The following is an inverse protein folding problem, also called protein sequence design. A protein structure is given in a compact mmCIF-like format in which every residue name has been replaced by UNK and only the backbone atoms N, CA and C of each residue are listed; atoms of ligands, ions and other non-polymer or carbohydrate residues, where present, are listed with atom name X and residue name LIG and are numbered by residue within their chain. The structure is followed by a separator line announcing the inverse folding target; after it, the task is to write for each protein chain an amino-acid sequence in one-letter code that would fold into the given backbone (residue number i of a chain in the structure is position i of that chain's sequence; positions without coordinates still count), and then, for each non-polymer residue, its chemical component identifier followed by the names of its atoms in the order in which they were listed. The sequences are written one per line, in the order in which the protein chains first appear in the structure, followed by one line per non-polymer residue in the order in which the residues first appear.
data_IF_959415717526
#
_entry.id   IF_959415717526
#
_cell.length_a   1.000
_cell.length_b   1.000
_cell.length_c   1.000
_cell.angle_alpha   90.00
_cell.angle_beta   90.00
_cell.angle_gamma   90.00
#
_symmetry.space_group_name_H-M   'P 1'
#
loop_
_entity.id
_entity.type
_entity.pdbx_description
1 polymer ?
#
# COMPACT_ATOMS: atom_id res chain seq x y z
N UNK A 1 58.48 -35.77 -41.07
CA UNK A 1 58.33 -35.54 -39.88
C UNK A 1 58.25 -33.98 -39.55
N UNK A 2 57.36 -33.68 -38.51
CA UNK A 2 56.34 -34.26 -38.13
C UNK A 2 54.94 -32.57 -38.47
N UNK A 3 53.88 -33.23 -38.84
CA UNK A 3 52.67 -31.56 -38.58
C UNK A 3 52.50 -31.43 -37.67
N UNK A 4 51.95 -29.89 -37.76
CA UNK A 4 51.64 -29.53 -36.24
C UNK A 4 49.73 -29.49 -36.47
N UNK A 5 48.92 -30.18 -36.13
CA UNK A 5 47.44 -30.04 -36.13
C UNK A 5 46.88 -29.26 -35.02
N UNK A 6 46.51 -27.80 -35.99
CA UNK A 6 45.41 -27.42 -35.57
C UNK A 6 44.22 -27.50 -35.93
N UNK A 7 43.30 -28.26 -34.30
CA UNK A 7 41.77 -28.32 -34.81
C UNK A 7 40.96 -27.22 -34.85
N UNK A 8 40.52 -26.91 -36.04
CA UNK A 8 39.68 -26.00 -36.24
C UNK A 8 38.14 -26.66 -35.69
N UNK A 9 37.38 -26.00 -34.77
CA UNK A 9 35.98 -26.59 -34.56
C UNK A 9 35.70 -25.89 -35.13
N UNK A 10 34.18 -26.29 -35.83
CA UNK A 10 33.58 -25.86 -36.64
C UNK A 10 32.60 -24.89 -35.90
N UNK A 11 32.52 -24.14 -35.28
CA UNK A 11 31.35 -23.23 -34.85
C UNK A 11 31.19 -22.67 -35.62
N UNK A 12 29.67 -23.16 -36.24
CA UNK A 12 28.47 -22.67 -36.73
C UNK A 12 28.19 -21.30 -36.84
N UNK A 13 28.11 -20.66 -37.98
CA UNK A 13 27.40 -19.16 -37.90
C UNK A 13 25.92 -19.35 -37.49
N UNK A 14 25.76 -19.73 -37.29
CA UNK A 14 24.14 -20.36 -36.77
C UNK A 14 24.05 -20.62 -35.21
N UNK A 15 25.28 -21.07 -34.29
CA UNK A 15 25.71 -21.10 -33.02
C UNK A 15 25.60 -19.54 -32.58
N UNK A 16 26.36 -18.89 -33.40
CA UNK A 16 26.99 -17.35 -33.00
C UNK A 16 25.96 -16.35 -32.48
N UNK A 17 24.65 -16.87 -34.10
CA UNK A 17 23.35 -15.99 -34.27
C UNK A 17 22.36 -16.36 -32.97
N UNK A 18 22.04 -17.62 -32.44
CA UNK A 18 21.55 -17.87 -31.67
C UNK A 18 21.69 -17.48 -29.85
N UNK A 19 23.38 -17.44 -29.87
CA UNK A 19 23.97 -17.03 -28.80
C UNK A 19 23.88 -15.39 -28.81
N UNK A 20 23.54 -14.36 -29.85
CA UNK A 20 23.58 -12.59 -30.21
C UNK A 20 22.46 -12.97 -29.44
N UNK A 21 20.91 -13.57 -30.23
CA UNK A 21 20.09 -13.35 -30.12
C UNK A 21 19.24 -13.76 -28.73
N UNK A 22 19.74 -14.57 -27.93
CA UNK A 22 19.27 -14.50 -26.12
C UNK A 22 20.00 -14.25 -25.54
N UNK A 23 21.54 -13.05 -25.85
CA UNK A 23 21.73 -12.33 -24.61
C UNK A 23 21.14 -11.05 -24.87
N UNK A 24 20.40 -10.92 -26.55
CA UNK A 24 19.95 -9.56 -26.81
C UNK A 24 18.39 -9.49 -26.09
N UNK A 25 17.42 -10.76 -26.17
CA UNK A 25 16.50 -10.57 -25.40
C UNK A 25 16.59 -10.96 -24.11
N UNK A 26 17.76 -11.34 -23.85
CA UNK A 26 17.79 -10.92 -21.71
C UNK A 26 18.33 -9.88 -21.52
N UNK A 27 18.92 -8.89 -22.47
CA UNK A 27 19.46 -7.65 -21.59
C UNK A 27 18.42 -6.56 -22.19
N UNK A 28 17.47 -7.09 -23.41
CA UNK A 28 15.82 -5.99 -23.61
C UNK A 28 15.04 -6.43 -21.92
N UNK A 29 14.76 -7.78 -21.89
CA UNK A 29 14.10 -8.49 -20.31
C UNK A 29 15.17 -7.51 -19.19
N UNK A 30 16.16 -7.57 -19.29
CA UNK A 30 16.44 -6.87 -17.86
C UNK A 30 16.57 -5.99 -17.79
N UNK A 31 16.53 -4.85 -19.18
CA UNK A 31 16.47 -3.11 -19.62
C UNK A 31 15.31 -2.44 -19.08
N UNK A 32 14.29 -3.59 -19.58
CA UNK A 32 12.72 -3.48 -19.35
C UNK A 32 12.50 -3.17 -17.64
N UNK A 33 13.03 -4.37 -16.92
CA UNK A 33 12.47 -4.57 -15.94
C UNK A 33 13.45 -3.42 -14.80
N UNK A 34 14.45 -3.36 -14.97
CA UNK A 34 15.69 -2.17 -14.99
C UNK A 34 14.82 -0.61 -14.48
N UNK A 35 14.45 -0.80 -15.95
CA UNK A 35 13.87 0.58 -16.64
C UNK A 35 12.25 1.32 -15.74
N UNK A 36 11.95 -0.08 -15.59
CA UNK A 36 10.07 0.10 -14.93
C UNK A 36 10.66 0.10 -13.30
N UNK A 37 11.73 -0.86 -12.75
CA UNK A 37 11.88 -0.62 -11.41
C UNK A 37 12.60 1.08 -11.14
N UNK A 38 13.37 1.46 -12.06
CA UNK A 38 13.77 2.91 -11.79
C UNK A 38 12.43 4.19 -12.11
N UNK A 39 11.86 3.97 -12.98
CA UNK A 39 11.00 4.51 -13.32
C UNK A 39 9.75 4.86 -11.81
N UNK A 40 9.84 3.24 -11.53
CA UNK A 40 8.84 3.44 -10.40
C UNK A 40 9.35 4.24 -9.38
N UNK A 41 10.68 3.83 -8.93
CA UNK A 41 11.36 4.65 -7.88
C UNK A 41 11.54 6.27 -7.56
N UNK A 42 11.91 6.35 -9.19
CA UNK A 42 11.79 7.97 -9.03
C UNK A 42 9.92 8.96 -9.18
N UNK A 43 9.03 7.72 -9.91
CA UNK A 43 8.20 7.93 -9.14
C UNK A 43 7.27 8.49 -7.97
N UNK A 44 8.34 7.21 -7.13
CA UNK A 44 8.01 7.01 -6.11
C UNK A 44 8.22 8.16 -4.69
N UNK A 45 10.10 8.68 -5.07
CA UNK A 45 11.01 9.63 -4.93
C UNK A 45 9.50 10.75 -5.16
N UNK A 46 9.43 11.19 -6.20
CA UNK A 46 8.95 12.49 -6.43
C UNK A 46 7.26 12.86 -5.87
N UNK A 47 6.43 11.44 -5.84
CA UNK A 47 5.42 11.49 -5.26
C UNK A 47 5.32 11.91 -3.08
N UNK A 48 6.91 11.04 -2.39
CA UNK A 48 7.26 11.48 -0.98
C UNK A 48 7.71 12.67 -0.77
N UNK A 49 8.46 13.20 -2.15
CA UNK A 49 9.05 14.68 -1.99
C UNK A 49 7.63 15.78 -2.62
N UNK A 50 6.65 15.56 -3.11
CA UNK A 50 5.00 16.12 -3.05
C UNK A 50 4.57 16.34 -1.57
N UNK A 51 4.80 14.94 -0.83
CA UNK A 51 4.29 14.88 0.47
C UNK A 51 4.43 15.54 1.26
N UNK A 52 5.92 15.40 1.55
CA UNK A 52 7.10 16.18 2.00
C UNK A 52 7.15 17.80 2.30
N UNK A 53 6.11 18.48 0.98
CA UNK A 53 5.76 19.44 0.16
C UNK A 53 4.68 19.81 1.41
N UNK A 54 3.27 18.87 0.90
CA UNK A 54 2.70 18.99 1.85
C UNK A 54 2.33 19.07 3.36
N UNK A 55 2.86 18.02 3.43
CA UNK A 55 2.93 18.07 5.52
C UNK A 55 3.75 19.31 5.88
N UNK A 56 5.01 19.82 5.25
CA UNK A 56 4.85 21.49 5.11
C UNK A 56 4.15 22.22 5.19
N UNK A 57 3.35 21.90 4.53
CA UNK A 57 2.31 23.27 4.00
C UNK A 57 1.15 23.43 5.12
N UNK A 58 0.97 21.77 5.56
CA UNK A 58 -0.28 21.57 6.57
C UNK A 58 0.16 21.89 7.56
N UNK A 59 1.07 22.73 8.07
CA UNK A 59 2.02 23.26 9.35
C UNK A 59 1.96 25.06 9.19
N UNK A 60 1.25 25.23 8.07
CA UNK A 60 0.94 26.57 8.18
C UNK A 60 -0.78 27.28 7.95
N UNK A 61 -1.53 26.21 8.39
CA UNK A 61 -2.90 26.60 8.87
C UNK A 61 -3.77 26.87 9.52
N UNK A 62 -3.02 27.13 11.14
CA UNK A 62 -3.48 27.15 12.20
C UNK A 62 -3.21 28.76 12.77
N UNK A 63 -4.19 29.46 12.85
CA UNK A 63 -4.26 30.56 13.28
C UNK A 63 -3.88 30.39 14.37
N UNK A 64 -2.39 31.46 14.73
CA UNK A 64 -1.00 31.32 15.88
C UNK A 64 -2.11 31.79 17.49
N UNK A 65 -2.24 31.06 18.16
CA UNK A 65 -1.66 31.39 19.59
C UNK A 65 -0.55 30.41 20.46
N UNK A 66 0.30 31.79 20.61
CA UNK A 66 1.91 31.22 20.44
C UNK A 66 2.45 29.86 21.36
N UNK A 67 2.83 28.99 21.11
CA UNK A 67 4.03 28.64 21.95
C UNK A 67 5.29 27.80 21.09
N UNK A 68 6.28 27.97 21.38
CA UNK A 68 8.01 28.02 20.59
C UNK A 68 8.21 27.11 20.04
N UNK A 69 8.87 27.36 19.07
CA UNK A 69 9.74 26.52 17.77
C UNK A 69 9.24 25.60 16.95
N UNK A 70 8.02 25.30 15.69
CA UNK A 70 8.04 24.77 15.20
C UNK A 70 9.70 24.11 14.67
N UNK A 71 10.04 23.37 15.04
CA UNK A 71 11.42 22.78 13.95
C UNK A 71 11.08 21.92 12.72
N UNK A 72 11.26 22.27 11.95
CA UNK A 72 10.82 21.93 10.17
C UNK A 72 10.58 20.19 10.55
N UNK A 73 9.66 19.64 10.45
CA UNK A 73 9.92 17.87 10.07
C UNK A 73 10.68 17.73 9.43
N UNK A 74 12.13 17.25 9.38
CA UNK A 74 12.45 17.08 8.44
C UNK A 74 12.98 15.38 8.62
N UNK A 75 12.64 15.11 7.42
CA UNK A 75 12.57 13.88 6.57
C UNK A 75 14.12 13.57 6.42
N UNK A 76 15.00 12.35 7.07
CA UNK A 76 16.10 12.10 6.40
C UNK A 76 16.08 11.02 5.22
N UNK A 77 17.21 11.51 4.17
CA UNK A 77 17.58 10.30 3.21
C UNK A 77 17.08 8.94 3.39
N UNK A 78 17.56 8.54 4.71
CA UNK A 78 17.18 7.29 4.42
C UNK A 78 15.55 7.03 5.00
N UNK A 79 15.47 8.05 5.73
CA UNK A 79 13.88 7.73 5.39
C UNK A 79 12.89 7.85 4.65
N UNK A 80 13.14 8.40 3.44
CA UNK A 80 12.82 9.02 2.03
C UNK A 80 13.68 7.61 1.65
N UNK A 81 14.28 6.97 1.39
CA UNK A 81 14.39 5.48 0.45
C UNK A 81 13.85 4.37 1.24
N UNK A 82 14.08 4.38 2.63
CA UNK A 82 13.30 2.80 3.18
C UNK A 82 11.59 3.06 2.91
N UNK A 83 10.85 4.62 2.84
CA UNK A 83 9.59 4.75 2.80
C UNK A 83 9.74 4.40 1.15
N UNK A 84 10.18 5.03 0.29
CA UNK A 84 10.41 4.29 -0.98
C UNK A 84 10.61 2.67 -1.19
N UNK A 85 11.13 2.09 -0.65
CA UNK A 85 11.08 1.14 -1.40
C UNK A 85 10.63 0.19 -0.11
N UNK A 86 9.78 0.73 1.25
CA UNK A 86 8.41 -0.14 1.46
C UNK A 86 7.23 -0.08 0.65
N UNK A 87 6.97 1.61 -0.18
CA UNK A 87 6.28 1.06 -1.49
C UNK A 87 6.14 0.43 -2.11
N UNK A 88 7.16 -0.03 -2.85
CA UNK A 88 7.88 -0.75 -4.35
C UNK A 88 7.68 -2.16 -4.14
N UNK A 89 7.89 -2.22 -2.71
CA UNK A 89 7.94 -3.65 -2.36
C UNK A 89 6.78 -4.30 -1.74
N UNK A 90 5.52 -3.41 -2.04
CA UNK A 90 4.42 -3.87 -1.64
C UNK A 90 3.31 -3.23 -2.65
N UNK A 91 4.16 -2.36 -3.31
CA UNK A 91 3.17 -2.62 -5.27
C UNK A 91 3.22 -3.68 -5.79
N UNK A 92 4.54 -4.01 -5.71
CA UNK A 92 4.95 -5.55 -6.76
C UNK A 92 4.27 -6.59 -5.57
N UNK A 93 4.06 -7.01 -4.24
CA UNK A 93 3.69 -8.27 -3.55
C UNK A 93 2.53 -8.22 -3.72
N UNK A 94 1.64 -7.01 -3.84
CA UNK A 94 0.05 -7.09 -3.74
C UNK A 94 -0.38 -6.97 -5.60
N UNK A 95 0.59 -7.29 -6.27
CA UNK A 95 -0.17 -7.05 -7.52
C UNK A 95 -0.88 -7.72 -7.89
N UNK A 96 -0.75 -9.46 -7.54
CA UNK A 96 -1.42 -10.30 -7.64
C UNK A 96 -3.12 -10.49 -6.91
N UNK A 97 -3.07 -9.64 -6.26
CA UNK A 97 -4.37 -9.39 -5.50
C UNK A 97 -5.17 -8.38 -6.24
N UNK A 98 -4.95 -7.54 -7.48
CA UNK A 98 -5.80 -7.14 -7.65
C UNK A 98 -6.96 -8.00 -8.90
N UNK A 99 -6.57 -9.19 -8.64
CA UNK A 99 -8.10 -9.95 -8.72
C UNK A 99 -8.76 -9.99 -7.32
N UNK A 100 -9.73 -10.05 -6.99
CA UNK A 100 -10.21 -10.23 -5.89
C UNK A 100 -10.03 -11.32 -5.51
N UNK A 101 -10.61 -12.47 -6.40
CA UNK A 101 -10.57 -13.87 -6.07
C UNK A 101 -9.34 -14.54 -5.61
N UNK A 102 -7.95 -14.01 -6.01
CA UNK A 102 -6.81 -14.44 -5.24
C UNK A 102 -6.81 -13.79 -4.08
N UNK A 103 -7.03 -12.78 -3.88
CA UNK A 103 -6.70 -12.39 -2.68
C UNK A 103 -8.02 -13.19 -1.66
N UNK A 104 -8.98 -13.96 -1.82
CA UNK A 104 -10.25 -14.14 -1.53
C UNK A 104 -9.25 -15.86 -1.17
N UNK A 105 -9.04 -16.73 -2.14
CA UNK A 105 -8.33 -17.65 -2.13
C UNK A 105 -6.97 -17.80 -1.39
N UNK A 106 -6.14 -16.61 -0.95
CA UNK A 106 -5.43 -16.61 -0.02
C UNK A 106 -5.46 -16.40 1.64
N UNK A 107 -7.00 -16.36 1.80
CA UNK A 107 -7.54 -16.34 2.84
C UNK A 107 -7.97 -14.59 2.87
N UNK A 108 -7.66 -13.67 2.16
CA UNK A 108 -8.30 -12.85 2.80
C UNK A 108 -9.77 -12.31 3.50
N UNK A 109 -10.54 -12.03 4.15
CA UNK A 109 -11.76 -11.64 4.11
C UNK A 109 -12.13 -10.30 4.70
N UNK A 110 -13.87 -10.40 3.96
CA UNK A 110 -14.36 -8.74 4.18
C UNK A 110 -14.27 -8.56 6.11
N UNK A 111 -13.91 -6.90 6.06
CA UNK A 111 -13.85 -6.93 7.67
C UNK A 111 -15.10 -6.05 7.76
N UNK A 112 -15.78 -5.12 6.69
CA UNK A 112 -16.90 -4.41 6.84
C UNK A 112 -18.05 -5.53 5.76
N UNK A 113 -19.47 -5.42 5.71
CA UNK A 113 -20.33 -5.47 4.45
C UNK A 113 -19.45 -5.52 3.21
N UNK A 114 -19.17 -6.45 2.18
CA UNK A 114 -18.14 -6.51 1.12
C UNK A 114 -19.42 -5.75 -0.17
N UNK A 115 -20.27 -5.25 -0.23
CA UNK A 115 -21.09 -4.33 -0.81
C UNK A 115 -20.90 -2.83 -0.36
N UNK A 116 -20.11 -2.07 0.90
CA UNK A 116 -19.83 -0.84 0.88
C UNK A 116 -19.00 -0.39 -0.51
N UNK A 117 -18.15 1.00 -0.45
CA UNK A 117 -18.26 1.55 -1.88
C UNK A 117 -16.59 1.08 -1.46
N UNK A 118 -15.68 1.17 -0.14
CA UNK A 118 -14.58 0.72 -0.17
C UNK A 118 -14.54 -0.33 1.33
N UNK A 119 -13.70 -1.34 1.22
CA UNK A 119 -13.75 -2.61 1.60
C UNK A 119 -12.40 -3.06 2.20
N UNK A 120 -12.05 -3.05 3.10
CA UNK A 120 -10.89 -3.52 3.68
C UNK A 120 -11.18 -5.40 3.50
N UNK A 121 -10.23 -6.20 3.20
CA UNK A 121 -10.35 -7.54 3.10
C UNK A 121 -8.54 -7.69 3.85
N UNK A 122 -8.74 -8.37 5.06
CA UNK A 122 -8.06 -8.66 6.11
C UNK A 122 -7.32 -10.24 5.88
N UNK A 123 -6.55 -10.41 6.33
CA UNK A 123 -6.01 -11.57 6.47
C UNK A 123 -5.82 -12.11 8.07
N UNK A 124 -6.52 -12.42 8.67
CA UNK A 124 -6.80 -12.68 10.23
C UNK A 124 -5.44 -13.73 10.59
N UNK A 125 -5.06 -14.74 9.65
CA UNK A 125 -3.88 -15.18 10.19
C UNK A 125 -2.84 -14.62 10.03
N UNK A 126 -2.31 -13.43 9.47
CA UNK A 126 -1.27 -12.65 9.77
C UNK A 126 -1.15 -11.61 11.02
N UNK A 127 -2.18 -11.41 11.92
CA UNK A 127 -2.50 -10.27 13.00
C UNK A 127 -1.96 -11.15 14.00
N UNK A 128 -1.31 -12.39 14.31
CA UNK A 128 -0.63 -13.01 15.70
C UNK A 128 1.06 -13.28 15.45
N UNK A 129 1.70 -12.72 14.18
CA UNK A 129 2.68 -13.22 13.84
C UNK A 129 3.70 -11.41 14.15
N UNK A 130 5.54 -12.37 13.83
CA UNK A 130 6.56 -10.78 14.21
C UNK A 130 6.70 -10.14 13.06
N UNK A 131 5.63 -10.07 11.86
CA UNK A 131 6.13 -9.98 10.61
C UNK A 131 5.45 -8.06 10.08
N UNK A 132 6.13 -7.23 10.83
CA UNK A 132 5.73 -6.40 11.03
C UNK A 132 6.59 -5.71 9.75
N UNK A 133 5.66 -4.77 8.47
CA UNK A 133 6.14 -4.50 7.49
C UNK A 133 6.63 -5.08 6.31
N UNK A 134 6.16 -6.75 6.34
CA UNK A 134 6.66 -7.47 5.26
C UNK A 134 5.61 -7.38 4.06
N UNK A 135 6.12 -6.82 3.04
CA UNK A 135 5.17 -7.04 1.59
C UNK A 135 4.64 -8.18 1.23
N UNK A 136 5.48 -9.48 1.81
CA UNK A 136 4.38 -10.74 1.17
C UNK A 136 3.75 -11.11 1.90
N UNK A 137 3.29 -10.28 3.22
CA UNK A 137 2.55 -10.73 4.43
C UNK A 137 1.61 -9.39 4.96
N UNK A 138 1.17 -9.08 3.92
CA UNK A 138 0.40 -7.52 4.30
C UNK A 138 -1.00 -8.01 4.84
N UNK A 139 -1.03 -7.91 6.24
CA UNK A 139 -2.39 -7.82 7.10
C UNK A 139 -3.82 -7.21 6.45
N UNK A 140 -3.21 -6.01 6.03
CA UNK A 140 -4.84 -5.65 5.02
C UNK A 140 -4.79 -5.51 3.85
N UNK A 141 -5.84 -5.67 2.54
CA UNK A 141 -5.90 -4.97 1.46
C UNK A 141 -7.02 -4.24 1.20
N UNK A 142 -7.22 -3.06 0.27
CA UNK A 142 -8.42 -2.51 -0.03
C UNK A 142 -8.85 -2.23 -1.23
N UNK A 143 -10.23 -2.35 -1.16
CA UNK A 143 -10.50 -2.49 -2.48
C UNK A 143 -11.93 -1.22 -2.95
N UNK A 144 -11.79 -1.19 -3.88
CA UNK A 144 -12.83 0.23 -4.41
C UNK A 144 -14.06 -0.95 -5.36
N UNK A 145 -15.18 -0.98 -5.06
CA UNK A 145 -16.15 -1.14 -5.63
C UNK A 145 -16.59 -0.69 -6.85
N UNK A 146 -16.00 -0.27 -7.86
CA UNK A 146 -16.43 0.32 -8.84
C UNK A 146 -17.27 -0.16 -9.98
N UNK A 147 -18.15 0.71 -10.61
CA UNK A 147 -19.18 -0.04 -11.71
C UNK A 147 -18.70 -0.75 -12.65
N UNK A 148 -17.31 -1.13 -12.52
CA UNK A 148 -16.98 -1.98 -13.50
C UNK A 148 -16.33 -3.71 -12.65
N UNK A 149 -16.64 -3.96 -11.29
CA UNK A 149 -16.30 -4.59 -9.96
C UNK A 149 -15.25 -4.24 -9.27
N UNK A 150 -14.64 -4.47 -8.49
CA UNK A 150 -13.60 -4.52 -7.44
C UNK A 150 -12.41 -4.22 -7.85
N UNK A 151 -11.90 -2.99 -7.62
CA UNK A 151 -10.69 -2.77 -7.65
C UNK A 151 -9.35 -2.44 -6.24
N UNK A 152 -8.23 -2.87 -6.55
CA UNK A 152 -6.93 -2.93 -5.21
C UNK A 152 -6.56 -1.11 -5.24
N UNK A 153 -7.32 -0.11 -4.72
CA UNK A 153 -6.64 0.65 -4.42
C UNK A 153 -5.63 0.80 -3.16
N UNK A 154 -5.48 0.27 -2.32
CA UNK A 154 -4.68 0.13 -1.28
C UNK A 154 -3.82 -1.21 -1.04
N UNK A 155 -3.08 -1.01 0.17
CA UNK A 155 -2.68 -2.19 1.55
C UNK A 155 -2.23 -1.71 2.35
N UNK A 156 -2.57 -2.70 3.31
CA UNK A 156 -2.87 -1.99 5.00
C UNK A 156 -1.59 -3.14 5.46
N UNK A 157 -0.61 -2.30 7.01
CA UNK A 157 0.26 -3.13 7.45
C UNK A 157 -0.97 -3.10 8.66
N UNK A 158 -0.75 -4.20 9.97
CA UNK A 158 -1.46 -3.92 11.22
C UNK A 158 -0.11 -4.17 12.21
N UNK A 159 -0.33 -3.84 13.40
CA UNK A 159 0.27 -4.50 14.35
C UNK A 159 0.42 -5.24 14.88
N UNK A 160 1.08 -6.46 15.64
CA UNK A 160 0.56 -7.16 15.90
C UNK A 160 -0.82 -7.20 17.29
N UNK A 161 -0.51 -5.99 18.01
CA UNK A 161 -1.26 -5.67 19.47
C UNK A 161 -1.41 -4.72 19.42
N UNK A 162 -2.78 -4.39 20.06
CA UNK A 162 -2.64 -2.71 20.62
C UNK A 162 -1.89 -2.20 21.24
N UNK A 163 -1.67 -0.99 20.81
CA UNK A 163 -0.45 -0.15 21.89
C UNK A 163 1.11 -0.68 21.77
N UNK A 164 1.27 -1.09 20.38
CA UNK A 164 2.34 -1.74 20.01
C UNK A 164 2.81 -0.74 18.82
N UNK A 165 3.71 0.55 18.93
CA UNK A 165 3.68 1.23 18.51
C UNK A 165 4.52 0.52 17.17
N UNK A 166 4.25 1.35 16.13
CA UNK A 166 4.76 0.53 14.44
C UNK A 166 5.96 1.48 14.14
N UNK A 167 7.19 0.79 13.68
CA UNK A 167 8.60 1.68 13.31
C UNK A 167 8.43 2.73 12.29
N UNK A 168 8.96 3.81 12.76
CA UNK A 168 9.36 4.89 12.07
C UNK A 168 9.83 4.99 10.78
N UNK A 169 9.90 4.28 9.57
CA UNK A 169 10.90 3.86 8.67
C UNK A 169 11.34 4.92 7.73
N UNK A 170 9.85 5.97 7.46
CA UNK A 170 9.79 7.13 6.73
C UNK A 170 10.05 8.03 7.55
N UNK A 171 10.04 7.99 8.67
CA UNK A 171 9.68 9.14 9.70
C UNK A 171 8.06 10.07 9.33
N UNK A 172 8.07 10.98 9.25
CA UNK A 172 6.99 11.70 8.82
C UNK A 172 6.42 11.35 7.37
N UNK A 173 7.00 10.37 6.69
CA UNK A 173 6.28 10.16 5.39
C UNK A 173 5.47 8.93 6.01
N UNK A 174 5.65 8.09 7.07
CA UNK A 174 4.57 6.98 7.03
C UNK A 174 4.10 6.93 8.56
N UNK A 175 2.86 8.03 8.04
CA UNK A 175 1.74 7.63 9.19
C UNK A 175 0.71 6.56 9.50
N UNK A 176 1.73 6.44 11.49
CA UNK A 176 0.96 4.93 11.80
C UNK A 176 -0.18 5.84 12.60
N UNK A 177 -1.61 5.10 12.73
CA UNK A 177 -2.72 5.68 13.01
C UNK A 177 -3.67 4.70 13.70
N UNK A 178 -4.55 4.86 14.60
CA UNK A 178 -5.24 3.56 15.07
C UNK A 178 -6.95 4.36 15.49
N UNK A 179 -7.50 3.51 14.85
CA UNK A 179 -9.39 4.01 15.54
C UNK A 179 -9.59 3.49 16.61
N UNK A 180 -10.17 3.89 17.58
CA UNK A 180 -10.82 4.26 18.99
C UNK A 180 -12.43 4.05 19.10
N UNK A 181 -12.97 3.90 17.55
CA UNK A 181 -14.23 4.76 17.15
C UNK A 181 -15.08 3.47 16.62
N UNK A 182 -14.19 2.32 15.84
CA UNK A 182 -15.09 1.33 15.45
C UNK A 182 -15.91 0.33 16.24
N UNK A 183 -17.11 0.36 15.43
CA UNK A 183 -18.16 -0.70 16.26
C UNK A 183 -18.34 -2.11 15.60
N UNK A 184 -18.16 -3.14 16.12
CA UNK A 184 -17.94 -4.40 15.81
C UNK A 184 -19.24 -5.18 15.58
N UNK A 185 -19.69 -6.01 14.77
CA UNK A 185 -20.52 -6.54 14.96
C UNK A 185 -20.29 -7.83 16.15
N UNK A 186 -20.87 -7.67 17.04
CA UNK A 186 -20.49 -9.59 18.31
C UNK A 186 -20.64 -10.62 17.63
N UNK A 187 -21.24 -11.46 16.59
CA UNK A 187 -21.37 -12.74 16.00
C UNK A 187 -20.58 -12.36 14.41
N UNK A 188 -20.80 -11.53 14.03
CA UNK A 188 -19.69 -11.60 12.78
C UNK A 188 -18.12 -11.47 12.99
N UNK A 189 -18.29 -10.41 13.78
CA UNK A 189 -16.91 -9.19 13.98
C UNK A 189 -16.54 -8.63 12.77
N UNK A 190 -17.57 -8.42 12.33
CA UNK A 190 -17.61 -7.36 11.54
C UNK A 190 -17.41 -5.38 11.66
N UNK A 191 -17.05 -4.75 11.07
CA UNK A 191 -16.90 -3.28 11.34
C UNK A 191 -18.53 -3.16 10.84
N UNK A 192 -19.50 -2.27 11.21
CA UNK A 192 -20.63 -2.24 10.89
C UNK A 192 -20.70 -0.74 11.21
N UNK A 193 -20.47 0.16 11.90
CA UNK A 193 -20.29 1.73 12.11
C UNK A 193 -19.12 2.36 12.85
N UNK A 194 -19.51 3.23 12.62
CA UNK A 194 -18.42 4.41 13.65
C UNK A 194 -19.31 4.60 14.95
N UNK A 195 -18.45 5.01 16.42
CA UNK A 195 -19.27 5.37 17.75
C UNK A 195 -19.42 7.01 17.06
N UNK A 196 -19.72 7.54 17.41
CA UNK A 196 -20.26 8.79 17.18
C UNK A 196 -20.59 9.20 15.39
N UNK A 197 -20.67 8.71 13.97
CA UNK A 197 -20.48 8.78 13.35
C UNK A 197 -21.46 7.58 13.04
N UNK A 198 -23.03 8.01 12.93
CA UNK A 198 -24.07 6.60 12.16
C UNK A 198 -23.40 6.89 10.36
N UNK A 199 -22.92 5.77 10.02
CA UNK A 199 -23.69 5.40 8.68
C UNK A 199 -25.39 5.12 8.11
N UNK A 200 -25.71 5.66 9.15
CA UNK A 200 -27.02 5.37 9.03
C UNK A 200 -28.18 5.95 10.14
N UNK A 201 -27.76 7.29 9.92
CA UNK A 201 -28.43 8.42 11.03
C UNK A 201 -29.92 7.69 11.39
N UNK A 202 -29.58 7.64 13.02
CA UNK A 202 -30.42 6.41 13.87
C UNK A 202 -30.80 7.62 15.21
N UNK A 203 -31.50 7.98 15.39
CA UNK A 203 -31.74 9.07 16.66
C UNK A 203 -31.59 8.08 17.97
N UNK A 204 -30.44 8.05 18.56
CA UNK A 204 -29.33 7.68 19.90
C UNK A 204 -28.71 6.74 20.09
N UNK A 205 -27.69 6.67 18.52
CA UNK A 205 -26.47 6.26 18.28
C UNK A 205 -25.48 6.82 18.37
N UNK A 206 -25.42 8.10 18.23
CA UNK A 206 -24.82 9.51 18.30
C UNK A 206 -23.56 9.64 19.11
N UNK A 207 -23.21 8.61 19.92
CA UNK A 207 -22.49 8.66 21.01
C UNK A 207 -21.72 6.86 21.31
N UNK A 208 -22.66 5.92 21.22
CA UNK A 208 -22.31 4.47 21.78
C UNK A 208 -22.53 3.69 20.11
N UNK A 209 -21.99 2.75 20.63
CA UNK A 209 -22.24 1.78 19.50
C UNK A 209 -23.58 0.90 19.56
N UNK A 210 -23.48 0.77 18.22
CA UNK A 210 -25.61 0.08 17.80
C UNK A 210 -25.33 -1.25 18.93
N UNK A 211 -27.05 -1.26 19.29
CA UNK A 211 -27.31 -2.80 20.05
C UNK A 211 -27.01 -3.56 18.81
N UNK A 212 -25.87 -4.80 19.97
CA UNK A 212 -25.54 -5.89 19.01
C UNK A 212 -24.18 -5.48 18.82
N UNK A 213 -23.50 -4.62 18.47
CA UNK A 213 -22.25 -4.60 18.29
C UNK A 213 -21.61 -4.22 19.58
N UNK A 214 -19.90 -4.08 19.65
CA UNK A 214 -19.01 -3.38 20.56
C UNK A 214 -17.88 -2.52 20.10
N UNK A 215 -17.69 -1.25 20.60
CA UNK A 215 -16.57 -0.56 20.25
C UNK A 215 -15.58 -1.02 20.40
N UNK A 216 -14.08 -1.51 19.92
CA UNK A 216 -13.16 -1.79 20.07
C UNK A 216 -12.26 -1.21 19.11
N UNK A 217 -10.79 -0.79 19.77
CA UNK A 217 -9.76 -0.25 19.23
C UNK A 217 -8.91 -0.89 18.49
N UNK A 218 -8.53 -0.45 17.53
CA UNK A 218 -7.47 -1.51 16.59
C UNK A 218 -6.22 -1.02 16.47
N UNK A 219 -5.25 -2.11 16.70
CA UNK A 219 -3.92 -1.88 16.62
C UNK A 219 -3.39 -0.82 15.54
N UNK A 220 -2.14 -0.33 15.93
CA UNK A 220 -1.76 0.97 14.75
C UNK A 220 -1.56 0.17 13.53
N UNK A 221 -1.86 0.90 12.49
CA UNK A 221 -2.07 0.95 11.09
C UNK A 221 -1.17 1.84 10.29
N UNK A 222 -0.58 1.15 8.93
CA UNK A 222 -0.54 2.38 8.34
C UNK A 222 -0.54 1.63 6.91
N UNK A 223 -1.10 2.50 6.25
CA UNK A 223 -2.00 2.47 5.19
C UNK A 223 -0.81 3.16 3.92
N UNK A 224 -0.86 2.08 2.90
CA UNK A 224 -0.06 1.92 1.30
C UNK A 224 -1.27 1.74 0.09
N UNK A 225 -0.97 3.22 0.37
CA UNK A 225 -1.81 3.61 -1.32
C UNK A 225 -1.53 3.28 -2.68
N UNK A 226 -1.96 2.09 -3.75
CA UNK A 226 -1.68 1.96 -5.15
C UNK A 226 -1.95 2.56 -6.14
N UNK A 227 -2.89 3.36 -5.72
CA UNK A 227 -3.21 4.28 -6.93
C UNK A 227 -3.01 5.92 -6.28
N UNK A 228 -2.94 7.02 -6.74
CA UNK A 228 -2.66 8.07 -7.06
C UNK A 228 -3.30 9.02 -5.21
N UNK A 229 -3.07 8.58 -4.66
CA UNK A 229 -3.74 9.66 -3.32
C UNK A 229 -3.59 11.24 -3.27
N UNK A 230 -3.72 12.00 -3.17
CA UNK A 230 -3.38 13.63 -3.61
C UNK A 230 -2.75 13.77 -2.19
N UNK A 231 -2.45 13.25 -0.98
CA UNK A 231 -2.07 13.86 0.02
C UNK A 231 -0.89 12.65 0.27
N UNK A 232 -0.45 11.53 -0.80
CA UNK A 232 0.61 10.87 -0.64
C UNK A 232 0.32 9.25 -0.66
N UNK A 233 1.45 8.58 -0.98
CA UNK A 233 0.98 7.08 -0.85
C UNK A 233 0.80 6.51 0.26
N UNK A 234 1.16 7.33 1.49
CA UNK A 234 1.32 6.44 3.28
C UNK A 234 0.16 7.58 4.08
N UNK A 235 -0.76 8.22 3.21
CA UNK A 235 -1.74 9.29 3.92
C UNK A 235 -2.28 8.04 4.77
N UNK A 236 -3.25 8.47 5.80
CA UNK A 236 -3.71 7.94 6.87
C UNK A 236 -5.24 7.57 6.16
N UNK A 237 -5.67 8.77 5.17
CA UNK A 237 -7.15 8.28 4.25
C UNK A 237 -6.77 8.88 3.35
N UNK A 238 -8.15 8.29 2.42
CA UNK A 238 -8.08 8.72 1.35
C UNK A 238 -9.32 8.99 0.94
N UNK A 239 -9.98 10.20 0.81
CA UNK A 239 -11.21 11.12 0.48
C UNK A 239 -12.04 10.13 -0.70
N UNK A 240 -13.12 9.38 -0.23
CA UNK A 240 -14.05 8.27 -1.23
C UNK A 240 -14.65 9.09 -2.00
N UNK A 241 -14.41 10.49 -2.22
CA UNK A 241 -14.58 11.68 -3.42
C UNK A 241 -13.71 11.69 -4.42
N UNK A 242 -12.42 11.34 -4.18
CA UNK A 242 -11.41 11.28 -5.07
C UNK A 242 -11.25 9.87 -5.66
N UNK A 243 -11.85 8.86 -5.22
CA UNK A 243 -11.22 7.83 -5.13
C UNK A 243 -11.93 7.01 -6.88
N UNK A 244 -12.84 7.43 -7.40
CA UNK A 244 -13.74 7.57 -9.09
C UNK A 244 -12.80 8.43 -9.85
N UNK A 245 -12.24 9.45 -9.96
CA UNK A 245 -11.59 9.61 -10.15
C UNK A 245 -10.39 9.33 -10.78
N UNK A 246 -10.04 8.93 -9.41
CA UNK A 246 -8.50 8.65 -9.87
C UNK A 246 -8.66 7.20 -10.26
N UNK A 247 -9.51 6.08 -10.10
CA UNK A 247 -9.67 4.70 -10.36
C UNK A 247 -9.76 4.99 -12.18
N UNK A 248 -10.73 5.71 -12.62
CA UNK A 248 -11.39 5.85 -14.48
C UNK A 248 -9.53 6.47 -15.05
N UNK A 249 -9.22 7.37 -14.44
CA UNK A 249 -7.60 7.59 -14.69
C UNK A 249 -6.73 6.69 -14.96
N UNK A 250 -6.63 6.30 -14.08
CA UNK A 250 -5.44 4.61 -13.89
C UNK A 250 -6.20 3.45 -15.19
N UNK A 251 -7.18 3.44 -15.46
CA UNK A 251 -7.74 2.55 -15.75
C UNK A 251 -7.45 2.74 -18.25
N UNK A 252 -7.02 4.13 -18.31
CA UNK A 252 -7.21 4.38 -19.25
C UNK A 252 -5.71 4.48 -19.63
N UNK A 253 -4.73 3.93 -18.99
CA UNK A 253 -3.25 4.49 -18.82
C UNK A 253 -2.63 2.91 -19.09
#
# INVERSE_FOLDING_TARGET
MSGAAYSHLPIGSWSRRAFLAGFVVLIAVSGVSAGWAASIELSAQQRLIAADQHAVASTHQAPATGHAGSTPISVTAAQLEAAARLYEQTMAAVVTYRDLRAAVAAGYQPMEPPDLEIVHYVNRSYFGDADILKPQHVQSLIYYNSPKGPVLIGAMYIMPRWGMPGPEIGGALTSWHHHDDLCFDKKTNMVVAFAGLSIVDRPGWSRSCPPGTSKQDTPDMLHVWVIDNPNGPFDTDMDPADVPAIVANSARN
#
